data_IF_125998602467
#
_entry.id   IF_125998602467
#
_cell.length_a   1.000
_cell.length_b   1.000
_cell.length_c   1.000
_cell.angle_alpha   90.00
_cell.angle_beta   90.00
_cell.angle_gamma   90.00
#
_symmetry.space_group_name_H-M   'P 1'
#
loop_
_entity.id
_entity.type
_entity.pdbx_description
1 polymer ?
#
# COMPACT_ATOMS: atom_id res chain seq x y z
N UNK A 1 22.49 8.46 9.36
CA UNK A 1 21.21 9.16 10.06
C UNK A 1 20.65 10.13 9.35
N UNK A 2 19.98 10.73 8.32
CA UNK A 2 18.97 11.65 8.16
C UNK A 2 18.83 12.41 9.28
N UNK A 3 19.34 13.78 9.33
CA UNK A 3 18.64 14.77 10.90
C UNK A 3 17.58 14.97 10.68
N UNK A 4 16.52 15.06 11.24
CA UNK A 4 15.08 16.00 11.02
C UNK A 4 15.17 17.58 11.37
N UNK A 5 14.62 18.02 9.47
CA UNK A 5 14.67 19.34 9.42
C UNK A 5 13.82 20.51 10.52
N UNK A 6 14.29 21.01 11.01
CA UNK A 6 13.87 21.99 11.97
C UNK A 6 13.88 23.50 11.42
N UNK A 7 12.00 24.07 11.78
CA UNK A 7 11.95 24.95 11.52
C UNK A 7 11.96 26.11 12.35
N UNK A 8 11.96 26.99 12.51
CA UNK A 8 11.46 28.50 13.66
C UNK A 8 10.64 29.00 13.29
N UNK A 9 9.49 29.70 13.63
CA UNK A 9 8.12 30.63 12.85
C UNK A 9 9.26 31.90 13.36
N UNK A 10 10.28 32.26 14.15
CA UNK A 10 10.78 33.87 14.47
C UNK A 10 11.65 33.91 13.00
N UNK A 11 12.04 33.07 12.28
CA UNK A 11 13.06 33.32 10.93
C UNK A 11 12.23 33.96 10.46
N UNK A 12 12.42 35.15 9.74
CA UNK A 12 11.95 35.82 8.61
C UNK A 12 11.89 34.91 7.17
N UNK A 13 12.57 33.76 7.26
CA UNK A 13 12.48 32.91 6.02
C UNK A 13 11.53 31.60 6.65
N UNK A 14 10.67 31.84 7.25
CA UNK A 14 9.95 30.58 7.81
C UNK A 14 8.98 30.20 6.92
N UNK A 15 7.88 31.16 6.39
CA UNK A 15 7.06 30.56 5.38
C UNK A 15 7.76 29.98 4.22
N UNK A 16 8.56 30.57 3.15
CA UNK A 16 8.66 30.15 2.50
C UNK A 16 9.47 28.68 2.75
N UNK A 17 10.20 28.77 3.79
CA UNK A 17 10.85 27.32 4.03
C UNK A 17 10.07 26.52 4.56
N UNK A 18 8.56 26.78 5.15
CA UNK A 18 7.53 25.64 5.35
C UNK A 18 6.79 25.01 4.09
N UNK A 19 6.09 26.34 3.35
CA UNK A 19 5.67 26.00 2.14
C UNK A 19 6.47 25.11 1.02
N UNK A 20 7.97 24.92 1.20
CA UNK A 20 9.18 23.93 0.32
C UNK A 20 8.61 22.86 1.01
N UNK A 21 8.63 22.71 2.16
CA UNK A 21 8.41 21.95 3.12
C UNK A 21 7.04 20.85 2.80
N UNK A 22 5.75 21.07 2.77
CA UNK A 22 4.77 20.95 2.83
C UNK A 22 4.52 20.44 1.27
N UNK A 23 4.92 21.14 -0.26
CA UNK A 23 5.21 20.76 -1.08
C UNK A 23 5.32 19.56 -1.33
N UNK A 24 6.01 18.95 -1.36
CA UNK A 24 7.17 17.73 -1.30
C UNK A 24 5.99 16.55 -1.13
N UNK A 25 4.92 16.99 -0.01
CA UNK A 25 4.17 15.93 0.51
C UNK A 25 2.24 15.92 -0.20
N UNK A 26 2.73 17.21 -1.12
CA UNK A 26 1.10 17.04 -2.19
C UNK A 26 1.39 16.78 -3.34
N UNK A 27 2.41 15.68 -3.57
CA UNK A 27 2.75 15.04 -4.90
C UNK A 27 1.85 13.88 -4.82
N UNK A 28 0.93 13.72 -5.34
CA UNK A 28 0.06 12.57 -5.72
C UNK A 28 0.97 12.18 -6.71
N UNK A 29 1.56 10.93 -6.33
CA UNK A 29 2.27 10.18 -6.84
C UNK A 29 1.60 9.55 -8.08
N UNK A 30 1.68 10.11 -9.34
CA UNK A 30 0.70 9.35 -10.36
C UNK A 30 1.19 8.06 -10.96
N UNK A 31 2.49 7.59 -10.74
CA UNK A 31 2.64 6.31 -10.80
C UNK A 31 1.52 5.19 -10.03
N UNK A 32 1.48 5.61 -8.91
CA UNK A 32 0.47 4.57 -8.21
C UNK A 32 -0.65 5.18 -8.22
N UNK A 33 -1.33 6.37 -9.30
CA UNK A 33 -2.31 6.41 -9.80
C UNK A 33 -2.72 5.68 -10.89
N UNK A 34 -1.91 5.53 -11.94
CA UNK A 34 -1.68 4.58 -12.92
C UNK A 34 -1.78 2.85 -12.80
N UNK A 35 -0.90 2.72 -11.38
CA UNK A 35 -0.56 1.28 -11.65
C UNK A 35 -2.32 1.07 -10.55
N UNK A 36 -3.11 1.36 -10.17
CA UNK A 36 -3.61 1.46 -9.37
C UNK A 36 -5.03 1.03 -10.50
N UNK A 37 -4.82 2.07 -11.48
CA UNK A 37 -6.09 1.98 -13.00
C UNK A 37 -5.91 0.70 -13.58
N UNK A 38 -4.50 0.52 -14.19
CA UNK A 38 -4.11 -0.82 -14.55
C UNK A 38 -4.72 -2.06 -13.70
N UNK A 39 -4.67 -2.23 -12.31
CA UNK A 39 -4.83 -3.33 -11.74
C UNK A 39 -6.69 -3.30 -11.85
N UNK A 40 -7.20 -2.24 -11.58
CA UNK A 40 -8.54 -2.61 -11.61
C UNK A 40 -8.85 -2.64 -13.36
N UNK A 41 -8.59 -2.44 -14.20
CA UNK A 41 -8.46 -2.57 -15.56
C UNK A 41 -8.59 -4.20 -15.61
N UNK A 42 -7.27 -4.74 -15.24
CA UNK A 42 -6.80 -6.47 -15.41
C UNK A 42 -8.10 -7.02 -14.52
N UNK A 43 -8.30 -6.79 -13.34
CA UNK A 43 -8.93 -7.57 -12.71
C UNK A 43 -10.71 -7.53 -13.20
N UNK A 44 -11.00 -6.12 -13.57
CA UNK A 44 -12.45 -6.22 -14.31
C UNK A 44 -12.72 -7.08 -15.70
N UNK A 45 -11.34 -7.04 -16.66
CA UNK A 45 -11.21 -7.69 -17.75
C UNK A 45 -11.30 -9.42 -18.08
N UNK A 46 -9.99 -9.74 -16.76
CA UNK A 46 -9.75 -11.11 -16.35
C UNK A 46 -10.08 -11.89 -15.15
N UNK A 47 -10.61 -11.34 -14.04
CA UNK A 47 -11.36 -11.71 -13.19
C UNK A 47 -10.10 -12.56 -12.12
N UNK A 48 -10.26 -13.42 -11.45
CA UNK A 48 -9.11 -14.36 -10.90
C UNK A 48 -7.99 -14.77 -11.50
N UNK A 49 -8.30 -14.92 -12.69
CA UNK A 49 -6.61 -15.26 -13.62
C UNK A 49 -5.57 -13.88 -13.59
N UNK A 50 -6.50 -12.56 -13.94
CA UNK A 50 -5.40 -11.60 -13.31
C UNK A 50 -5.42 -11.63 -12.05
N UNK A 51 -6.34 -11.63 -10.63
CA UNK A 51 -6.14 -11.82 -9.55
C UNK A 51 -4.77 -12.48 -9.00
N UNK A 52 -5.17 -13.81 -9.33
CA UNK A 52 -3.54 -15.10 -9.37
C UNK A 52 -2.17 -14.32 -9.54
N UNK A 53 -2.28 -13.57 -10.87
CA UNK A 53 -1.02 -12.65 -11.68
C UNK A 53 -0.53 -12.14 -10.60
N UNK A 54 -1.25 -10.94 -9.95
CA UNK A 54 -1.30 -9.96 -9.32
C UNK A 54 -0.36 -10.30 -7.91
N UNK A 55 -1.32 -11.21 -7.68
CA UNK A 55 -1.08 -11.92 -6.05
C UNK A 55 0.61 -12.70 -6.02
N UNK A 56 0.94 -13.17 -7.26
CA UNK A 56 2.12 -13.86 -7.74
C UNK A 56 3.67 -12.35 -7.63
N UNK A 57 3.02 -11.61 -8.19
CA UNK A 57 3.71 -10.64 -8.09
C UNK A 57 4.15 -9.69 -7.31
N UNK A 58 3.18 -9.08 -6.45
CA UNK A 58 3.16 -8.31 -5.37
C UNK A 58 3.04 -9.27 -3.73
N UNK A 59 2.95 -9.84 -4.24
CA UNK A 59 2.90 -10.71 -2.89
C UNK A 59 4.03 -11.76 -2.47
N UNK A 60 4.57 -12.17 -3.76
CA UNK A 60 5.60 -13.26 -3.97
C UNK A 60 4.83 -14.62 -3.62
N UNK A 61 3.86 -15.15 -3.57
CA UNK A 61 2.86 -16.09 -3.50
C UNK A 61 2.22 -16.75 -4.70
N UNK A 62 2.39 -18.18 -4.73
CA UNK A 62 1.53 -18.68 -6.39
C UNK A 62 0.65 -19.41 -5.85
N UNK A 63 -0.74 -18.86 -5.64
CA UNK A 63 -1.71 -20.12 -5.28
C UNK A 63 -2.22 -20.56 -6.77
N UNK A 64 -2.76 -21.70 -6.69
CA UNK A 64 -3.25 -22.30 -7.53
C UNK A 64 -4.93 -22.26 -7.79
N UNK A 65 -5.45 -21.58 -7.38
CA UNK A 65 -6.68 -21.24 -7.58
C UNK A 65 -7.11 -19.51 -6.89
N UNK A 66 -8.34 -19.27 -7.10
CA UNK A 66 -8.70 -17.67 -6.49
C UNK A 66 -9.18 -18.68 -5.24
N UNK A 67 -9.93 -19.75 -4.83
CA UNK A 67 -10.84 -20.50 -3.67
C UNK A 67 -9.11 -20.60 -2.98
N UNK A 68 -7.89 -20.27 -2.76
CA UNK A 68 -6.47 -20.47 -1.99
C UNK A 68 -6.66 -19.14 -1.43
N UNK A 69 -7.10 -18.14 -2.00
CA UNK A 69 -6.91 -17.22 -1.29
C UNK A 69 -7.91 -16.32 -0.09
N UNK A 70 -8.50 -17.27 -0.37
CA UNK A 70 -9.92 -17.28 0.98
C UNK A 70 -9.07 -17.60 1.98
N UNK A 71 -8.95 -16.96 3.17
CA UNK A 71 -8.50 -18.05 4.61
C UNK A 71 -9.47 -18.38 5.65
N UNK A 72 -9.97 -19.78 5.71
CA UNK A 72 -11.25 -20.27 5.83
C UNK A 72 -11.50 -19.81 7.45
N UNK A 73 -12.23 -20.00 7.88
CA UNK A 73 -12.65 -19.43 8.99
C UNK A 73 -12.43 -20.26 10.52
N UNK A 74 -12.15 -21.40 10.00
CA UNK A 74 -11.40 -22.83 10.91
C UNK A 74 -10.23 -21.98 11.67
N UNK A 75 -9.60 -22.22 10.04
CA UNK A 75 -8.02 -21.57 10.48
C UNK A 75 -7.92 -20.00 11.70
N UNK A 76 -8.94 -19.14 10.82
CA UNK A 76 -8.70 -18.06 12.13
C UNK A 76 -9.21 -18.40 13.39
N UNK A 77 -9.73 -19.40 13.40
CA UNK A 77 -10.66 -19.57 15.21
C UNK A 77 -9.72 -20.25 15.79
N UNK A 78 -8.67 -20.99 15.18
CA UNK A 78 -7.31 -21.86 16.10
C UNK A 78 -6.21 -20.76 15.94
N UNK A 79 -5.77 -19.82 15.05
CA UNK A 79 -4.64 -18.83 15.26
C UNK A 79 -5.18 -17.61 16.72
N UNK A 80 -6.91 -17.32 16.81
CA UNK A 80 -7.37 -17.18 17.70
C UNK A 80 -6.61 -17.72 19.25
N UNK A 81 -7.30 -19.14 19.21
CA UNK A 81 -6.44 -20.42 20.06
C UNK A 81 -5.40 -19.84 20.83
N UNK A 82 -4.42 -19.73 19.42
CA UNK A 82 -2.90 -19.74 20.06
C UNK A 82 -2.43 -18.87 20.58
N UNK A 83 -2.91 -17.68 20.61
CA UNK A 83 -2.48 -15.96 21.13
C UNK A 83 -2.48 -16.17 22.49
N UNK A 84 -3.07 -16.81 23.20
CA UNK A 84 -3.66 -17.18 24.27
C UNK A 84 -4.58 -15.88 25.14
N UNK A 85 -4.71 -15.92 26.60
CA UNK A 85 -4.85 -15.10 27.37
C UNK A 85 -4.11 -13.75 27.84
#
# INVERSE_FOLDING_TARGET
MAEPRRLATADDGFESAFARLIAFESTQDEGVERATAEILEAVRASGDPALLELTARFDGWNPRSAAELEVPMASAREALQELGE
#
